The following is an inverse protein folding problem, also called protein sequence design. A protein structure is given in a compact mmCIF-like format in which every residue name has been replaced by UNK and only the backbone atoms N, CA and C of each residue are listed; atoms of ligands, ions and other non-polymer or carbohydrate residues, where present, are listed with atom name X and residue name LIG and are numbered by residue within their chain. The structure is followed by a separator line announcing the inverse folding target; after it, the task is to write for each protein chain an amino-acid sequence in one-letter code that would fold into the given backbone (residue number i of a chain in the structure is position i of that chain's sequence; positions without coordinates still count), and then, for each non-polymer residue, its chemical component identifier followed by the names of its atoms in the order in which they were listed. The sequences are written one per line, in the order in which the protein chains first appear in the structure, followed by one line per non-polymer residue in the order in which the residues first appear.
data_IF_799723361887
#
_entry.id   IF_799723361887
#
_cell.length_a   1.000
_cell.length_b   1.000
_cell.length_c   1.000
_cell.angle_alpha   90.00
_cell.angle_beta   90.00
_cell.angle_gamma   90.00
#
_symmetry.space_group_name_H-M   'P 1'
#
loop_
_entity.id
_entity.type
_entity.pdbx_description
1 polymer ?
#
# COMPACT_ATOMS: atom_id res chain seq x y z
N UNK A 1 24.51 -7.38 23.98
CA UNK A 1 22.86 -7.93 23.95
C UNK A 1 21.64 -6.52 24.40
N UNK A 2 20.80 -6.83 23.77
CA UNK A 2 19.85 -5.75 23.81
C UNK A 2 18.88 -6.12 25.14
N UNK A 3 18.90 -4.92 26.19
CA UNK A 3 18.40 -5.24 26.95
C UNK A 3 16.53 -5.92 27.24
N UNK A 4 15.57 -4.80 26.22
CA UNK A 4 14.60 -5.34 26.02
C UNK A 4 14.10 -4.92 24.53
N UNK A 5 13.04 -6.21 24.53
CA UNK A 5 12.61 -5.75 22.62
C UNK A 5 12.44 -4.41 22.34
N UNK A 6 11.43 -3.31 23.59
CA UNK A 6 11.32 -2.16 23.43
C UNK A 6 12.62 -1.70 22.83
N UNK A 7 13.95 -1.60 23.29
CA UNK A 7 15.41 -0.83 22.86
C UNK A 7 15.50 -1.28 21.75
N UNK A 8 15.60 -2.72 21.53
CA UNK A 8 15.79 -3.09 19.73
C UNK A 8 15.29 -2.84 18.62
N UNK A 9 13.75 -2.42 18.89
CA UNK A 9 12.89 -2.54 18.43
C UNK A 9 13.37 -0.80 17.63
N UNK A 10 13.72 0.35 19.21
CA UNK A 10 14.00 1.30 19.06
C UNK A 10 15.06 1.59 18.18
N UNK A 11 16.23 0.67 17.99
CA UNK A 11 17.68 0.97 17.65
C UNK A 11 17.32 0.68 16.35
N UNK A 12 16.55 -0.20 15.41
CA UNK A 12 16.17 -0.92 14.18
C UNK A 12 15.33 0.57 13.57
N UNK A 13 14.46 0.82 14.70
CA UNK A 13 13.68 2.47 13.84
C UNK A 13 14.82 3.41 13.19
N UNK A 14 15.60 3.95 14.12
CA UNK A 14 16.38 5.20 14.47
C UNK A 14 17.71 4.46 13.40
N UNK A 15 17.62 3.36 12.86
CA UNK A 15 19.08 2.89 12.16
C UNK A 15 18.32 2.64 10.70
N UNK A 16 16.15 2.42 11.11
CA UNK A 16 15.97 2.67 9.41
C UNK A 16 16.04 3.89 8.84
N UNK A 17 15.47 5.13 9.76
CA UNK A 17 15.73 6.43 9.47
C UNK A 17 16.83 7.24 9.27
N UNK A 18 17.61 6.78 9.95
CA UNK A 18 19.32 7.30 9.16
C UNK A 18 19.78 6.66 7.86
N UNK A 19 19.26 5.21 7.51
CA UNK A 19 19.77 4.70 6.35
C UNK A 19 18.89 5.54 5.08
N UNK A 20 17.60 6.09 5.36
CA UNK A 20 16.79 6.55 4.79
C UNK A 20 17.14 8.04 3.91
N UNK A 21 17.13 8.88 5.21
CA UNK A 21 18.44 9.95 4.88
C UNK A 21 19.30 9.90 3.97
N UNK A 22 20.55 8.97 4.76
CA UNK A 22 21.77 8.54 3.99
C UNK A 22 21.55 8.47 2.45
N UNK A 23 20.69 7.34 2.20
CA UNK A 23 20.48 6.75 0.79
C UNK A 23 19.52 8.03 -0.05
N UNK A 24 18.70 8.42 0.34
CA UNK A 24 17.48 9.84 0.06
C UNK A 24 16.68 8.37 -0.67
N UNK A 25 16.39 7.94 0.12
CA UNK A 25 15.20 6.99 -0.28
C UNK A 25 13.99 7.01 0.50
N UNK A 26 12.96 6.77 -0.10
CA UNK A 26 11.91 6.34 1.07
C UNK A 26 12.24 4.79 1.38
N UNK A 27 11.50 4.28 2.40
CA UNK A 27 11.62 3.41 3.78
C UNK A 27 10.06 2.99 3.88
N UNK A 28 9.71 1.89 3.86
CA UNK A 28 8.41 1.33 4.26
C UNK A 28 8.66 -0.30 4.86
N UNK A 29 8.33 0.50 6.17
CA UNK A 29 8.52 -0.43 7.41
C UNK A 29 7.30 -1.35 7.62
N UNK A 30 7.11 -2.49 7.42
CA UNK A 30 6.00 -3.32 8.34
C UNK A 30 5.37 -3.40 9.76
N UNK A 31 4.75 -3.64 10.66
CA UNK A 31 4.94 -3.35 11.99
C UNK A 31 3.77 -4.47 12.44
N UNK A 32 3.63 -5.12 13.69
CA UNK A 32 2.81 -6.05 13.99
C UNK A 32 2.20 -5.15 15.53
N UNK A 33 0.77 -4.95 15.11
CA UNK A 33 0.17 -4.38 16.37
C UNK A 33 -0.02 -5.45 17.46
N UNK A 34 0.15 -4.46 18.47
CA UNK A 34 -0.35 -5.07 19.72
C UNK A 34 -2.00 -5.73 19.77
N UNK A 35 -1.89 -6.81 20.48
CA UNK A 35 -3.03 -8.08 20.17
C UNK A 35 -3.96 -7.56 21.35
N UNK A 36 -3.76 -6.65 22.04
CA UNK A 36 -4.87 -5.60 22.83
C UNK A 36 -5.89 -5.03 21.98
N UNK A 37 -5.91 -5.01 20.44
CA UNK A 37 -6.97 -4.16 19.72
C UNK A 37 -7.71 -5.48 19.45
N UNK A 38 -7.76 -6.56 19.46
CA UNK A 38 -8.34 -7.54 19.28
C UNK A 38 -9.22 -7.77 20.34
N UNK A 39 -9.14 -7.54 21.77
CA UNK A 39 -9.85 -7.45 22.94
C UNK A 39 -10.88 -6.40 23.11
N UNK A 40 -10.74 -5.79 22.20
CA UNK A 40 -11.50 -4.70 22.46
C UNK A 40 -12.66 -4.64 22.14
N UNK A 41 -14.11 -3.82 22.69
CA UNK A 41 -15.20 -3.78 22.27
C UNK A 41 -15.90 -2.80 21.41
N UNK A 42 -16.40 -3.32 20.65
CA UNK A 42 -17.86 -2.53 19.97
C UNK A 42 -16.55 -1.88 18.57
N UNK A 43 -17.22 -1.08 17.27
CA UNK A 43 -16.30 -0.71 15.90
C UNK A 43 -15.48 -0.54 16.24
N UNK A 44 -15.77 0.79 16.93
CA UNK A 44 -14.31 1.62 17.15
C UNK A 44 -12.99 1.48 18.14
N UNK A 45 -13.68 0.42 18.95
CA UNK A 45 -12.65 -0.47 19.85
C UNK A 45 -11.79 -0.98 18.85
N UNK A 46 -12.12 -1.70 17.70
CA UNK A 46 -11.21 -2.66 16.64
C UNK A 46 -10.52 -1.78 15.36
N UNK A 47 -10.49 -0.58 15.72
CA UNK A 47 -10.26 0.44 14.78
C UNK A 47 -8.78 0.73 15.60
N UNK A 48 -7.70 0.46 14.73
CA UNK A 48 -6.16 0.73 15.58
C UNK A 48 -5.86 2.13 16.13
N UNK A 49 -5.20 2.47 16.69
CA UNK A 49 -4.20 3.76 17.05
C UNK A 49 -3.58 3.62 17.28
N UNK A 50 -2.01 4.67 17.52
CA UNK A 50 -0.76 5.22 17.96
C UNK A 50 -0.21 4.31 19.09
N UNK A 51 -1.61 4.22 20.14
CA UNK A 51 -0.65 3.41 21.29
C UNK A 51 -1.02 2.08 21.07
N UNK A 52 -1.20 1.12 20.07
CA UNK A 52 -1.08 0.03 19.31
C UNK A 52 -0.09 -0.39 18.92
N UNK A 53 1.16 0.43 18.52
CA UNK A 53 2.00 0.52 18.28
C UNK A 53 2.95 0.29 20.04
N UNK A 54 2.35 -0.54 20.94
CA UNK A 54 2.95 -0.52 22.24
C UNK A 54 4.45 -0.57 22.49
N UNK A 55 5.12 -1.35 21.80
CA UNK A 55 6.53 -1.70 22.02
C UNK A 55 6.90 -0.84 21.22
N UNK A 56 6.66 0.02 20.68
CA UNK A 56 7.78 0.76 19.37
C UNK A 56 7.12 2.59 19.71
N UNK A 57 7.13 2.86 20.74
CA UNK A 57 6.99 4.55 20.74
C UNK A 57 7.92 5.40 20.49
N UNK A 58 9.27 4.60 19.92
CA UNK A 58 9.91 4.91 19.17
C UNK A 58 9.56 5.05 17.38
N UNK A 59 9.03 4.27 16.80
CA UNK A 59 8.63 3.73 15.69
C UNK A 59 7.44 5.04 15.48
N UNK A 60 6.41 5.09 16.17
CA UNK A 60 6.12 6.95 16.17
C UNK A 60 6.37 7.78 15.98
N UNK A 61 7.71 7.80 16.95
CA UNK A 61 8.53 9.43 16.90
C UNK A 61 9.46 9.42 15.52
N UNK A 62 10.31 8.41 15.08
CA UNK A 62 10.96 8.38 14.07
C UNK A 62 10.37 8.44 12.88
N UNK A 63 9.16 7.50 12.58
CA UNK A 63 8.40 7.33 11.27
C UNK A 63 7.46 9.05 10.96
N UNK A 64 7.76 9.20 9.83
CA UNK A 64 7.54 10.55 8.87
C UNK A 64 5.85 10.10 8.90
N UNK A 65 5.46 8.79 8.24
CA UNK A 65 3.88 8.62 7.98
C UNK A 65 3.40 7.29 8.92
N UNK A 66 2.40 7.38 9.72
CA UNK A 66 2.31 6.07 10.05
C UNK A 66 0.69 5.62 9.73
N UNK A 67 0.66 4.53 9.02
CA UNK A 67 -0.81 3.78 8.36
C UNK A 67 -1.30 2.65 8.83
N UNK A 68 -2.47 3.18 9.43
CA UNK A 68 -3.14 1.30 9.69
C UNK A 68 -3.64 0.52 8.66
N UNK A 69 -3.65 -0.54 8.63
CA UNK A 69 -5.07 -1.04 7.29
C UNK A 69 -6.10 -1.78 8.51
N UNK A 70 -7.00 -1.53 8.39
CA UNK A 70 -8.37 -1.92 9.21
C UNK A 70 -9.53 -2.51 8.32
N UNK A 71 -9.55 -3.73 8.74
CA UNK A 71 -10.68 -4.63 7.69
C UNK A 71 -11.68 -5.11 9.12
N UNK A 72 -12.88 -4.37 9.01
CA UNK A 72 -14.19 -4.82 9.87
C UNK A 72 -14.08 -6.08 9.99
N UNK A 73 -14.34 -6.52 8.86
CA UNK A 73 -14.95 -7.73 8.08
C UNK A 73 -13.95 -8.86 9.15
N UNK A 74 -12.77 -8.68 9.54
CA UNK A 74 -11.62 -9.87 9.86
C UNK A 74 -12.10 -9.78 11.40
N UNK A 75 -12.47 -8.98 11.95
CA UNK A 75 -13.50 -8.73 13.64
C UNK A 75 -14.58 -8.95 12.96
N UNK A 76 -15.27 -9.69 12.13
CA UNK A 76 -16.92 -9.86 12.16
C UNK A 76 -17.55 -8.67 12.52
N UNK A 77 -17.34 -7.85 11.58
CA UNK A 77 -18.26 -6.70 11.82
C UNK A 77 -18.86 -6.24 10.61
N UNK A 78 -19.91 -6.12 10.45
CA UNK A 78 -20.00 -6.13 8.79
C UNK A 78 -20.97 -5.14 8.67
N UNK A 79 -21.64 -4.50 9.64
CA UNK A 79 -22.16 -3.26 9.68
C UNK A 79 -21.73 -1.82 10.37
N UNK A 80 -21.78 -0.67 10.05
CA UNK A 80 -21.41 0.35 10.61
C UNK A 80 -22.30 0.54 11.60
N UNK A 81 -22.27 2.33 12.60
CA UNK A 81 -23.62 2.14 13.53
C UNK A 81 -24.68 2.88 12.74
N UNK A 82 -24.45 3.13 11.38
CA UNK A 82 -25.03 3.68 10.75
C UNK A 82 -26.13 2.92 9.41
N UNK A 83 -25.67 1.35 10.04
CA UNK A 83 -26.19 0.21 9.35
C UNK A 83 -25.65 0.02 7.66
N UNK A 84 -24.53 0.67 7.59
CA UNK A 84 -24.03 0.48 6.09
C UNK A 84 -23.37 -0.84 6.07
N UNK A 85 -23.38 -1.48 4.38
CA UNK A 85 -22.35 -2.79 4.78
C UNK A 85 -20.88 -2.41 4.40
N UNK A 86 -20.00 -3.26 5.42
CA UNK A 86 -19.02 -3.31 5.70
C UNK A 86 -18.26 -4.29 5.01
N UNK A 87 -18.67 -5.23 4.46
CA UNK A 87 -18.32 -6.21 4.33
C UNK A 87 -17.43 -5.99 2.60
N UNK A 88 -16.00 -6.65 3.07
CA UNK A 88 -15.07 -6.69 1.49
C UNK A 88 -14.53 -5.52 1.65
N UNK A 89 -14.92 -4.41 3.02
CA UNK A 89 -14.59 -3.39 2.94
C UNK A 89 -12.92 -2.84 3.91
N UNK A 90 -12.18 -1.96 3.65
CA UNK A 90 -11.37 -2.03 4.15
C UNK A 90 -10.94 -0.37 4.51
N UNK A 91 -10.27 -0.49 5.93
CA UNK A 91 -9.62 1.08 5.51
C UNK A 91 -8.49 1.57 5.86
N UNK A 92 -8.14 2.62 5.48
CA UNK A 92 -6.48 2.63 5.39
C UNK A 92 -6.21 4.15 6.13
N UNK A 93 -5.82 4.09 7.60
CA UNK A 93 -5.82 4.97 8.59
C UNK A 93 -4.58 5.79 8.47
N UNK A 94 -4.57 7.30 8.27
CA UNK A 94 -3.52 7.73 8.16
C UNK A 94 -3.50 8.00 9.39
N UNK A 95 -2.95 7.46 10.59
CA UNK A 95 -2.73 8.07 12.04
C UNK A 95 -2.03 9.23 12.28
N UNK A 96 -0.64 9.36 11.70
CA UNK A 96 0.01 10.44 11.91
C UNK A 96 0.81 10.80 10.21
N UNK A 97 1.04 11.90 10.19
CA UNK A 97 1.30 12.07 9.27
C UNK A 97 2.33 14.12 9.36
N UNK A 98 3.64 13.60 8.92
CA UNK A 98 4.52 14.85 9.69
C UNK A 98 4.20 16.25 8.99
N UNK A 99 4.05 16.06 7.47
CA UNK A 99 3.97 16.80 6.33
C UNK A 99 2.91 17.17 5.67
N UNK A 100 1.71 16.36 6.06
CA UNK A 100 0.65 16.40 5.40
C UNK A 100 -0.91 16.30 6.64
N UNK A 101 -1.97 15.85 6.00
CA UNK A 101 -3.15 16.07 6.93
C UNK A 101 -3.13 14.34 7.68
N UNK A 102 -3.95 13.97 8.43
CA UNK A 102 -4.12 12.69 9.06
C UNK A 102 -5.68 12.87 8.48
N UNK A 103 -6.43 11.14 8.38
CA UNK A 103 -7.47 11.16 7.70
C UNK A 103 -7.43 9.31 6.96
N UNK A 104 -8.76 8.98 6.91
CA UNK A 104 -9.46 7.57 6.42
C UNK A 104 -9.25 7.59 5.27
N UNK A 105 -8.89 6.36 4.42
CA UNK A 105 -9.33 6.42 3.32
C UNK A 105 -9.97 4.89 2.65
N UNK A 106 -11.26 5.40 2.59
CA UNK A 106 -11.69 3.61 2.36
C UNK A 106 -11.88 2.90 0.98
N UNK A 107 -11.16 1.80 1.03
CA UNK A 107 -11.00 1.09 0.05
C UNK A 107 -11.67 -0.01 0.16
N UNK A 108 -11.79 -0.54 -1.04
CA UNK A 108 -12.40 -2.24 -1.42
C UNK A 108 -11.56 -3.29 -1.05
N UNK A 109 -11.42 -4.07 -0.28
CA UNK A 109 -10.70 -5.72 -0.22
C UNK A 109 -10.67 -6.92 -0.47
N UNK A 110 -10.54 -7.36 -1.88
CA UNK A 110 -10.67 -8.63 -2.09
C UNK A 110 -10.08 -9.68 -1.78
N UNK A 111 -9.86 -10.80 -0.79
CA UNK A 111 -9.94 -11.20 -0.19
C UNK A 111 -8.68 -12.48 -0.89
N UNK A 112 -9.94 -12.88 -2.37
CA UNK A 112 -9.56 -13.90 -3.41
C UNK A 112 -7.87 -13.85 -3.37
N UNK A 113 -7.41 -12.58 -3.53
CA UNK A 113 -6.56 -11.89 -4.47
C UNK A 113 -5.55 -11.01 -3.58
N UNK A 114 -6.29 -11.06 -2.21
CA UNK A 114 -5.03 -10.20 -1.77
C UNK A 114 -4.76 -8.77 -1.89
N UNK A 115 -5.75 -8.39 -2.19
CA UNK A 115 -5.85 -6.81 -2.91
C UNK A 115 -6.99 -5.77 -2.73
N UNK A 116 -6.23 -4.50 -2.70
CA UNK A 116 -7.28 -3.28 -2.60
C UNK A 116 -7.53 -2.66 -3.60
N UNK A 117 -8.97 -1.93 -4.10
CA UNK A 117 -9.68 -1.21 -4.88
C UNK A 117 -10.14 -0.30 -4.78
N UNK A 118 -10.19 0.56 -5.24
CA UNK A 118 -11.26 1.86 -4.93
C UNK A 118 -12.44 1.38 -4.73
N UNK A 119 -13.07 2.00 -4.17
CA UNK A 119 -14.98 1.37 -4.38
C UNK A 119 -15.81 1.47 -5.49
N UNK A 120 -15.59 2.58 -6.17
CA UNK A 120 -16.05 2.73 -7.29
C UNK A 120 -15.71 2.00 -8.24
N UNK A 121 -14.46 0.82 -8.29
CA UNK A 121 -13.54 0.42 -9.31
C UNK A 121 -14.68 -0.80 -9.62
N UNK A 122 -15.38 -1.64 -9.33
CA UNK A 122 -16.32 -2.58 -9.91
C UNK A 122 -17.04 -2.15 -10.97
N UNK A 123 -17.43 -1.03 -11.15
CA UNK A 123 -18.13 -0.09 -12.21
C UNK A 123 -17.78 -0.15 -13.51
N UNK A 124 -16.28 -1.20 -13.50
CA UNK A 124 -15.47 -0.90 -14.96
C UNK A 124 -14.98 -2.41 -15.35
N UNK A 125 -16.02 -3.56 -15.02
CA UNK A 125 -15.64 -4.91 -15.57
C UNK A 125 -15.38 -4.19 -17.61
N UNK A 126 -14.18 -4.07 -17.98
CA UNK A 126 -14.10 -3.89 -19.77
C UNK A 126 -14.97 -5.05 -20.13
N UNK A 127 -16.16 -4.81 -21.01
CA UNK A 127 -16.57 -5.38 -21.80
C UNK A 127 -15.17 -6.07 -22.81
N UNK A 128 -15.28 -7.05 -23.36
CA UNK A 128 -14.72 -7.91 -23.95
C UNK A 128 -14.60 -7.02 -25.39
N UNK A 129 -13.51 -6.04 -25.45
CA UNK A 129 -13.42 -4.90 -26.53
C UNK A 129 -13.57 -3.43 -26.01
N UNK A 130 -12.92 -3.61 -25.24
CA UNK A 130 -13.00 -1.95 -24.27
C UNK A 130 -11.66 -1.92 -23.91
N UNK A 131 -11.23 -0.45 -24.64
CA UNK A 131 -9.78 0.12 -24.11
C UNK A 131 -9.70 0.44 -22.79
N UNK A 132 -8.74 -0.01 -21.74
CA UNK A 132 -8.86 0.61 -20.77
C UNK A 132 -8.51 1.94 -20.54
N UNK A 133 -9.62 2.69 -19.75
CA UNK A 133 -9.61 4.32 -19.64
C UNK A 133 -8.35 4.18 -18.76
N UNK A 134 -7.50 4.69 -19.17
CA UNK A 134 -6.10 5.19 -18.04
C UNK A 134 -6.67 6.35 -17.22
N UNK A 135 -7.29 6.46 -16.28
CA UNK A 135 -7.21 7.64 -15.53
C UNK A 135 -6.13 8.40 -14.71
N UNK A 136 -5.80 9.29 -15.85
CA UNK A 136 -4.20 10.47 -15.08
C UNK A 136 -4.58 10.75 -13.91
N UNK A 137 -3.38 10.47 -13.06
CA UNK A 137 -3.45 11.49 -11.70
C UNK A 137 -3.45 12.72 -12.02
N UNK A 138 -5.06 13.25 -10.86
CA UNK A 138 -4.95 14.85 -11.11
C UNK A 138 -3.78 15.67 -10.27
N UNK A 139 -2.38 14.77 -10.12
CA UNK A 139 -1.22 15.95 -9.70
C UNK A 139 -0.37 16.16 -10.23
N UNK A 140 -0.73 16.23 -11.79
CA UNK A 140 0.13 16.59 -12.91
C UNK A 140 -0.40 17.15 -14.34
N UNK A 141 -1.56 17.44 -13.49
CA UNK A 141 -2.35 18.48 -14.61
C UNK A 141 -1.74 19.94 -15.14
N UNK A 142 -0.73 20.21 -15.26
CA UNK A 142 0.13 21.63 -15.70
C UNK A 142 1.00 21.34 -16.67
N UNK A 143 0.32 21.31 -17.95
CA UNK A 143 0.84 21.54 -19.26
C UNK A 143 0.53 19.91 -20.09
N UNK A 144 0.01 20.69 -21.23
CA UNK A 144 -0.22 20.00 -22.84
C UNK A 144 -0.06 18.58 -22.70
N UNK A 145 -1.16 17.57 -23.04
CA UNK A 145 -1.35 16.96 -23.61
C UNK A 145 -0.42 16.50 -24.45
N UNK A 146 0.42 16.00 -24.68
CA UNK A 146 1.38 15.31 -26.31
C UNK A 146 0.90 14.20 -26.61
N UNK A 147 0.15 14.15 -27.55
CA UNK A 147 -0.33 12.20 -27.84
C UNK A 147 1.08 11.53 -28.00
N UNK A 148 1.19 10.88 -27.69
CA UNK A 148 2.13 9.47 -27.64
C UNK A 148 1.93 9.24 -28.99
N UNK A 149 3.63 8.78 -29.78
CA UNK A 149 4.20 8.86 -31.08
C UNK A 149 3.34 7.51 -31.57
N UNK A 150 3.05 7.51 -33.00
CA UNK A 150 2.47 6.36 -33.24
C UNK A 150 3.64 4.81 -32.88
N UNK A 151 2.95 3.71 -32.88
CA UNK A 151 3.67 2.14 -33.02
C UNK A 151 3.92 2.25 -34.19
N UNK A 152 5.54 2.48 -34.49
CA UNK A 152 5.99 1.71 -35.36
C UNK A 152 5.45 0.54 -35.74
N UNK A 153 5.44 -0.48 -36.87
CA UNK A 153 5.39 -1.83 -36.53
C UNK A 153 6.77 -2.65 -36.23
N UNK A 154 7.28 -2.86 -35.23
CA UNK A 154 8.63 -3.75 -35.21
C UNK A 154 8.48 -4.86 -35.85
N UNK A 155 8.91 -5.35 -36.80
CA UNK A 155 8.88 -6.47 -37.49
C UNK A 155 9.50 -8.08 -36.25
N UNK A 156 8.42 -8.34 -35.88
CA UNK A 156 8.85 -9.43 -35.50
C UNK A 156 10.04 -10.77 -36.01
N UNK A 157 11.06 -10.30 -35.77
CA UNK A 157 12.49 -11.29 -35.47
C UNK A 157 11.62 -12.65 -34.83
N UNK A 158 10.97 -13.48 -35.45
CA UNK A 158 10.89 -15.30 -34.85
C UNK A 158 12.15 -16.00 -34.45
N UNK A 159 13.49 -15.31 -34.21
CA UNK A 159 14.37 -16.43 -33.45
C UNK A 159 14.80 -16.00 -32.44
N UNK A 160 14.40 -16.03 -30.74
CA UNK A 160 14.07 -16.01 -29.16
C UNK A 160 15.80 -16.51 -29.25
N UNK A 161 16.34 -17.17 -30.08
CA UNK A 161 17.61 -17.30 -29.76
C UNK A 161 18.57 -17.16 -30.60
N UNK A 162 19.38 -15.84 -30.84
CA UNK A 162 20.57 -15.87 -31.68
C UNK A 162 21.44 -16.57 -32.03
N UNK A 163 21.57 -17.59 -32.29
CA UNK A 163 22.96 -18.43 -32.36
C UNK A 163 23.49 -18.00 -33.76
N UNK A 164 24.73 -17.58 -34.20
CA UNK A 164 25.31 -17.63 -34.98
C UNK A 164 25.57 -18.27 -36.33
N UNK A 165 24.53 -18.42 -37.09
CA UNK A 165 25.30 -19.50 -38.36
C UNK A 165 26.13 -18.96 -39.00
N UNK A 166 27.52 -19.52 -38.62
CA UNK A 166 28.80 -20.04 -39.36
C UNK A 166 29.13 -21.28 -38.64
N UNK A 167 30.43 -21.44 -39.82
CA UNK A 167 30.76 -23.18 -39.38
C UNK A 167 31.92 -22.70 -38.32
N UNK A 168 32.15 -23.54 -37.15
CA UNK A 168 33.22 -23.63 -36.23
C UNK A 168 34.55 -23.62 -37.17
N UNK A 169 35.37 -22.93 -36.42
CA UNK A 169 36.94 -23.24 -37.17
C UNK A 169 37.69 -24.06 -36.10
N UNK A 170 38.30 -25.52 -37.11
CA UNK A 170 39.01 -26.12 -36.36
C UNK A 170 39.55 -25.70 -34.68
#
# INVERSE_FOLDING_TARGET
SFGSRQEEVSTISRSLKGLAKELNIPIIALSQLNRGVESREGIDGKRPQLSDLRESGAIEQDADMVCFIHRPEYYKIYQDEKGNDLKGMAEIIIAKHRNGAVGDVLLRFRGEYARFQNPDDDMIIPMPGETPKVFGSKINNGGGSVPPPPIEDIPMDNNPFGMPSGPLPF
#
